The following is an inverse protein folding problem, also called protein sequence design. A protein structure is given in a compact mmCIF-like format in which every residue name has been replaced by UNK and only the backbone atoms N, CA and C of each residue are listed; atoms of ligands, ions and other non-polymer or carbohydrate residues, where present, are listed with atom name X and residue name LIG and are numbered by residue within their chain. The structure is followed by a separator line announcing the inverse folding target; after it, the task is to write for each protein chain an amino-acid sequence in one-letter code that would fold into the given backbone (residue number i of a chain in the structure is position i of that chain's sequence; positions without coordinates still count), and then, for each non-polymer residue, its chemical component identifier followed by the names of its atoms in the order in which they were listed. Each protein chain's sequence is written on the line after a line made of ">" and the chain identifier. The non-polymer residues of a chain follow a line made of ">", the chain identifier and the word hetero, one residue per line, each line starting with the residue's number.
data_IF_008127040057
#
_entry.id   IF_008127040057
#
_cell.length_a   1.000
_cell.length_b   1.000
_cell.length_c   1.000
_cell.angle_alpha   90.00
_cell.angle_beta   90.00
_cell.angle_gamma   90.00
#
_symmetry.space_group_name_H-M   'P 1'
#
loop_
_entity.id
_entity.type
_entity.pdbx_description
1 polymer ?
#
# COMPACT_ATOMS: atom_id res chain seq x y z
N UNK A 1 -9.73 42.95 -1.22
CA UNK A 1 -8.80 41.37 -2.22
C UNK A 1 -9.04 40.56 -1.19
N UNK A 2 -9.78 39.34 -1.29
CA UNK A 2 -9.68 38.16 -0.63
C UNK A 2 -8.50 37.25 -0.80
N UNK A 3 -7.69 37.00 -0.17
CA UNK A 3 -6.49 36.03 -0.41
C UNK A 3 -7.03 34.94 -0.54
N UNK A 4 -6.48 34.29 -1.73
CA UNK A 4 -7.00 32.85 -2.40
C UNK A 4 -6.13 32.09 -1.96
N UNK A 5 -4.96 32.43 -1.35
CA UNK A 5 -3.88 31.59 -0.57
C UNK A 5 -4.43 30.40 0.22
N UNK A 6 -5.32 30.35 1.09
CA UNK A 6 -5.84 29.32 1.99
C UNK A 6 -6.61 28.53 0.94
N UNK A 7 -6.96 28.59 0.58
CA UNK A 7 -7.99 27.83 -0.46
C UNK A 7 -7.22 27.04 -1.65
N UNK A 8 -5.89 27.82 -2.38
CA UNK A 8 -4.80 26.59 -2.94
C UNK A 8 -4.62 26.07 -2.26
N UNK A 9 -3.89 26.00 -1.07
CA UNK A 9 -3.61 25.36 0.07
C UNK A 9 -4.40 24.20 0.20
N UNK A 10 -5.70 24.64 0.69
CA UNK A 10 -6.57 23.25 0.82
C UNK A 10 -7.24 22.57 -0.71
N UNK A 11 -7.12 23.25 -1.06
CA UNK A 11 -7.40 22.29 -2.54
C UNK A 11 -6.04 21.90 -2.98
N UNK A 12 -4.79 21.78 -2.96
CA UNK A 12 -3.56 21.27 -2.82
C UNK A 12 -3.55 20.17 -1.91
N UNK A 13 -3.47 20.28 -0.53
CA UNK A 13 -3.58 19.30 0.63
C UNK A 13 -4.85 18.31 0.45
N UNK A 14 -5.79 18.82 -0.73
CA UNK A 14 -7.36 18.17 -0.78
C UNK A 14 -7.10 16.98 -1.56
N UNK A 15 -5.75 17.83 -2.62
CA UNK A 15 -5.39 16.73 -4.15
C UNK A 15 -4.50 15.27 -3.37
N UNK A 16 -3.66 15.29 -2.38
CA UNK A 16 -2.74 14.26 -1.84
C UNK A 16 -3.69 13.19 -1.17
N UNK A 17 -5.08 13.05 -1.65
CA UNK A 17 -5.78 11.60 -1.33
C UNK A 17 -4.76 10.34 -2.20
N UNK A 18 -4.29 9.58 -0.81
CA UNK A 18 -4.02 8.65 -1.72
C UNK A 18 -5.35 7.13 -2.11
N UNK A 19 -5.25 7.34 -3.16
CA UNK A 19 -6.45 6.51 -3.50
C UNK A 19 -6.06 5.19 -3.72
N UNK A 20 -6.89 3.83 -3.36
CA UNK A 20 -6.84 2.55 -3.55
C UNK A 20 -7.58 2.12 -5.02
N UNK A 21 -6.81 2.06 -6.23
CA UNK A 21 -7.31 1.91 -7.40
C UNK A 21 -7.62 0.73 -7.69
N UNK A 22 -8.71 0.18 -8.16
CA UNK A 22 -9.26 -1.20 -8.39
C UNK A 22 -9.10 -1.48 -10.17
N UNK A 23 -8.50 -2.49 -10.10
CA UNK A 23 -8.07 -3.30 -11.04
C UNK A 23 -9.33 -3.45 -12.05
N UNK A 24 -9.98 -2.52 -12.99
CA UNK A 24 -11.16 -3.10 -13.68
C UNK A 24 -11.44 -4.38 -14.52
N UNK A 25 -10.27 -5.06 -14.97
CA UNK A 25 -10.50 -6.44 -15.49
C UNK A 25 -10.58 -7.09 -14.53
N UNK A 26 -10.08 -7.66 -13.49
CA UNK A 26 -10.14 -8.58 -12.36
C UNK A 26 -10.73 -8.05 -11.11
N UNK A 27 -11.06 -6.86 -10.72
CA UNK A 27 -11.18 -6.54 -9.46
C UNK A 27 -10.43 -6.79 -8.00
N UNK A 28 -8.73 -6.71 -8.77
CA UNK A 28 -7.76 -6.36 -7.57
C UNK A 28 -7.08 -5.30 -7.16
N UNK A 29 -7.51 -5.11 -5.79
CA UNK A 29 -6.74 -4.08 -5.36
C UNK A 29 -5.34 -3.28 -5.54
N UNK A 30 -5.18 -2.48 -5.92
CA UNK A 30 -3.98 -2.19 -6.83
C UNK A 30 -3.34 -0.74 -6.16
N UNK A 31 -2.15 -0.48 -5.56
CA UNK A 31 -1.26 0.74 -5.29
C UNK A 31 -2.10 0.75 -3.34
N UNK A 32 -2.36 -0.33 -2.89
CA UNK A 32 -2.14 -0.50 -1.13
C UNK A 32 -0.98 -0.22 -0.59
N UNK A 33 -1.38 1.41 0.04
CA UNK A 33 0.21 1.63 0.92
C UNK A 33 -0.11 1.33 1.88
N UNK A 34 1.16 0.53 2.98
CA UNK A 34 1.08 0.15 3.66
C UNK A 34 2.61 1.14 4.34
N UNK A 35 2.47 1.89 5.01
CA UNK A 35 3.43 2.83 5.37
C UNK A 35 3.68 2.56 7.08
N UNK A 36 5.60 1.69 7.44
CA UNK A 36 6.31 1.88 8.75
C UNK A 36 6.14 2.79 9.61
N UNK A 37 6.23 3.29 10.73
CA UNK A 37 6.59 4.07 11.04
C UNK A 37 7.74 4.31 11.74
N UNK A 38 8.27 5.38 11.72
CA UNK A 38 9.79 5.87 11.93
C UNK A 38 10.94 5.25 13.43
N UNK A 39 9.36 4.92 14.25
CA UNK A 39 10.02 4.82 15.40
C UNK A 39 9.88 3.19 15.76
N UNK A 40 9.70 2.28 14.79
CA UNK A 40 9.86 1.10 14.65
C UNK A 40 11.08 0.57 14.06
N UNK A 41 11.66 -0.03 15.24
CA UNK A 41 13.01 -0.43 15.47
C UNK A 41 13.38 -1.49 13.85
N UNK A 42 14.58 -1.25 13.08
CA UNK A 42 14.91 -1.80 12.37
C UNK A 42 14.51 -3.41 12.19
N UNK A 43 13.99 -4.76 11.95
CA UNK A 43 13.90 -5.30 11.90
C UNK A 43 13.15 -6.19 10.03
N UNK A 44 13.80 -7.45 9.74
CA UNK A 44 13.36 -7.61 8.38
C UNK A 44 12.51 -9.00 8.25
N UNK A 45 11.91 -8.76 9.18
CA UNK A 45 10.97 -10.04 9.57
C UNK A 45 9.39 -9.42 9.71
N UNK A 46 9.83 -7.57 9.61
CA UNK A 46 8.41 -7.09 9.91
C UNK A 46 8.16 -6.87 8.47
N UNK A 47 9.13 -6.94 7.26
CA UNK A 47 8.72 -7.61 5.87
C UNK A 47 8.00 -8.51 5.33
N UNK A 48 8.91 -9.23 6.44
CA UNK A 48 8.05 -10.96 5.90
C UNK A 48 6.80 -11.35 6.07
N UNK A 49 6.45 -10.81 7.48
CA UNK A 49 5.85 -10.83 8.19
C UNK A 49 4.33 -10.10 7.38
N UNK A 50 4.67 -8.71 7.12
CA UNK A 50 3.88 -7.83 6.13
C UNK A 50 3.14 -9.18 4.96
N UNK A 51 4.14 -9.11 4.43
CA UNK A 51 4.09 -10.19 3.34
C UNK A 51 2.98 -11.27 3.11
N UNK A 52 3.48 -11.74 4.51
CA UNK A 52 2.37 -13.17 4.63
C UNK A 52 1.42 -12.30 5.35
N UNK A 53 0.86 -11.56 5.90
CA UNK A 53 -0.26 -11.00 6.37
C UNK A 53 -0.98 -10.36 5.57
N UNK A 54 -0.62 -9.76 4.44
CA UNK A 54 -1.25 -9.21 2.96
C UNK A 54 -1.74 -10.82 1.80
N UNK A 55 -0.66 -11.69 2.23
CA UNK A 55 -1.23 -12.62 1.03
C UNK A 55 -2.30 -13.28 1.55
N UNK A 56 -2.48 -13.48 3.31
CA UNK A 56 -3.46 -14.57 3.93
C UNK A 56 -5.03 -13.44 3.80
N UNK A 57 -4.31 -12.19 4.19
CA UNK A 57 -5.57 -11.54 3.75
C UNK A 57 -6.03 -11.69 2.40
N UNK A 58 -5.24 -11.77 1.43
CA UNK A 58 -5.65 -11.49 0.16
C UNK A 58 -6.16 -12.51 -0.18
N UNK A 59 -6.28 -13.81 0.43
CA UNK A 59 -6.76 -15.16 -0.14
C UNK A 59 -8.25 -14.86 0.64
N UNK A 60 -8.39 -14.77 1.93
CA UNK A 60 -9.57 -14.81 2.68
C UNK A 60 -10.46 -13.44 2.08
N UNK A 61 -10.03 -12.47 1.45
CA UNK A 61 -10.70 -11.52 0.71
C UNK A 61 -11.55 -12.20 -0.51
N UNK A 62 -10.57 -12.78 -1.48
CA UNK A 62 -11.22 -13.85 -2.47
C UNK A 62 -11.82 -14.86 -2.16
N UNK A 63 -11.91 -15.22 -1.40
CA UNK A 63 -13.01 -16.47 -0.76
C UNK A 63 -14.26 -15.71 -0.49
N UNK A 64 -14.39 -14.47 0.70
CA UNK A 64 -14.81 -14.44 1.04
C UNK A 64 -16.10 -13.30 -0.20
N UNK A 65 -15.49 -12.56 -1.11
CA UNK A 65 -16.13 -12.33 -2.20
C UNK A 65 -16.41 -13.05 -3.44
N UNK A 66 -16.42 -14.53 -2.96
CA UNK A 66 -16.56 -15.04 -4.03
C UNK A 66 -15.60 -15.21 -5.48
N UNK A 67 -14.44 -14.82 -5.21
CA UNK A 67 -13.66 -14.77 -6.01
C UNK A 67 -13.45 -12.83 -6.73
N UNK A 68 -13.99 -12.15 -6.59
CA UNK A 68 -14.07 -11.05 -6.99
C UNK A 68 -13.13 -9.75 -6.37
N UNK A 69 -12.32 -9.57 -5.63
CA UNK A 69 -11.74 -9.01 -4.83
C UNK A 69 -10.73 -9.26 -4.57
N UNK A 70 -9.29 -8.71 -4.22
CA UNK A 70 -8.28 -9.34 -3.61
C UNK A 70 -6.98 -8.39 -3.53
N UNK A 71 -6.20 -8.67 -2.90
CA UNK A 71 -4.95 -7.26 -3.23
C UNK A 71 -4.19 -8.03 -4.40
N UNK A 72 -4.01 -7.48 -5.31
CA UNK A 72 -3.32 -7.23 -6.41
C UNK A 72 -1.91 -6.83 -6.20
N UNK A 73 -1.54 -5.60 -5.48
CA UNK A 73 -0.58 -4.79 -5.48
C UNK A 73 -0.50 -4.19 -4.13
N UNK A 74 0.39 -4.34 -2.96
CA UNK A 74 0.73 -3.40 -1.74
C UNK A 74 2.17 -3.41 -2.27
N UNK A 75 2.49 -1.95 -1.49
CA UNK A 75 3.26 -1.19 -1.64
C UNK A 75 3.56 -0.96 -0.23
N UNK A 76 4.82 -1.49 0.24
CA UNK A 76 5.50 -1.16 1.68
C UNK A 76 5.91 -0.14 1.72
N UNK A 77 5.45 1.17 2.50
CA UNK A 77 6.38 2.30 2.48
C UNK A 77 7.70 1.79 4.11
N UNK A 78 8.94 2.14 3.79
CA UNK A 78 9.98 1.66 4.77
C UNK A 78 10.47 3.08 5.61
N UNK A 79 10.64 3.41 6.41
CA UNK A 79 11.41 4.38 7.29
C UNK A 79 12.14 4.66 6.53
N UNK A 80 12.80 6.07 6.08
CA UNK A 80 14.04 6.60 5.89
C UNK A 80 15.44 6.41 6.61
N UNK A 81 14.88 6.01 7.62
CA UNK A 81 15.79 5.82 9.04
C UNK A 81 16.35 4.43 9.18
N UNK A 82 15.84 2.99 8.10
CA UNK A 82 15.91 2.24 8.24
C UNK A 82 17.61 2.22 6.58
N UNK A 83 18.43 0.89 6.89
CA UNK A 83 19.39 0.70 5.78
C UNK A 83 18.67 0.70 4.53
N UNK A 84 19.66 1.68 3.71
CA UNK A 84 19.34 1.40 2.12
C UNK A 84 18.91 -0.01 1.79
N UNK A 85 19.85 -0.95 2.49
CA UNK A 85 19.83 -2.48 1.70
C UNK A 85 18.29 -2.85 2.12
N UNK A 86 17.72 -2.72 2.95
CA UNK A 86 16.18 -2.94 3.43
C UNK A 86 15.56 -2.26 2.48
N UNK A 87 15.94 -1.26 2.03
CA UNK A 87 15.12 -0.40 1.02
C UNK A 87 14.35 -0.51 -0.26
N UNK A 88 15.53 -1.41 -0.75
CA UNK A 88 15.54 -1.53 -2.22
C UNK A 88 14.35 -2.89 -2.79
N UNK A 89 13.67 -3.92 -1.65
CA UNK A 89 12.84 -4.45 -2.09
C UNK A 89 11.66 -4.01 -2.14
N UNK A 90 11.07 -3.04 -3.28
CA UNK A 90 9.86 -2.34 -2.00
C UNK A 90 8.72 -2.39 -2.89
N UNK A 91 8.58 -3.57 -4.68
CA UNK A 91 7.12 -3.68 -5.33
C UNK A 91 7.33 -5.23 -5.49
N UNK A 92 5.45 -5.38 -5.24
CA UNK A 92 5.54 -6.80 -4.86
C UNK A 92 3.81 -7.19 -5.69
N UNK A 93 3.81 -6.28 -7.08
CA UNK A 93 2.63 -6.28 -7.81
C UNK A 93 2.42 -7.60 -8.34
N UNK A 94 3.10 -8.48 -8.56
CA UNK A 94 3.15 -10.05 -9.31
C UNK A 94 2.73 -11.19 -8.66
N UNK A 95 3.04 -11.24 -7.46
CA UNK A 95 2.98 -12.73 -6.42
C UNK A 95 1.80 -13.07 -5.53
N UNK A 96 0.88 -12.03 -6.03
CA UNK A 96 -0.92 -12.19 -5.60
C UNK A 96 -1.25 -13.58 -6.79
N UNK A 97 -1.18 -13.21 -7.51
CA UNK A 97 -2.00 -14.11 -8.73
C UNK A 97 -1.70 -15.64 -8.26
N UNK A 98 -0.82 -16.27 -7.65
CA UNK A 98 -0.21 -17.54 -7.86
C UNK A 98 -1.25 -18.03 -6.65
N UNK A 99 -1.88 -17.54 -5.82
CA UNK A 99 -2.08 -17.69 -4.57
C UNK A 99 -3.43 -18.52 -4.83
#
# INVERSE_FOLDING_TARGET
>A
MTNALPFLVLAVMASMCTSIHLDPADGGYMQVLVGIDSSVSVNIDILNNLRVLFRKASQFLFEATRGKFYFKEVLISVPKNWPRTVQRELVWGSQFRDA
#
